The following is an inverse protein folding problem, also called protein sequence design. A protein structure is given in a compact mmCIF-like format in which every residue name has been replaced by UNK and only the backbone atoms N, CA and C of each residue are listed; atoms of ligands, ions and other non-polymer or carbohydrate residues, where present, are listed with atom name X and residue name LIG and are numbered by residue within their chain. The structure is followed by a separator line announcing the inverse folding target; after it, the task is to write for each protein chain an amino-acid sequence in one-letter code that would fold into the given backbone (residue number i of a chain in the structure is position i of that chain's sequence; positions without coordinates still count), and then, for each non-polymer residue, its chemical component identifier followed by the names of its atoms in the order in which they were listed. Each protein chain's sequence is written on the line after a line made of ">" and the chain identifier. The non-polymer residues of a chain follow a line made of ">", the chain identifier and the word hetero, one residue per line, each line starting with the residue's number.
data_IF_040800864400
#
_entry.id   IF_040800864400
#
_cell.length_a   1.000
_cell.length_b   1.000
_cell.length_c   1.000
_cell.angle_alpha   90.00
_cell.angle_beta   90.00
_cell.angle_gamma   90.00
#
_symmetry.space_group_name_H-M   'P 1'
#
loop_
_entity.id
_entity.type
_entity.pdbx_description
1 polymer ?
#
# COMPACT_ATOMS: atom_id res chain seq x y z
N UNK A 1 -64.15 49.99 22.95
CA UNK A 1 -63.72 48.70 22.77
C UNK A 1 -62.37 48.74 22.22
N UNK A 2 -61.69 48.35 22.56
CA UNK A 2 -60.51 46.96 22.98
C UNK A 2 -59.88 47.28 21.38
N UNK A 3 -58.31 46.74 21.04
CA UNK A 3 -57.02 46.85 22.06
C UNK A 3 -56.12 46.78 20.70
N UNK A 4 -55.33 47.96 21.24
CA UNK A 4 -53.84 47.79 21.00
C UNK A 4 -53.01 46.46 20.65
N UNK A 5 -51.76 46.96 20.37
CA UNK A 5 -50.04 46.47 19.95
C UNK A 5 -50.24 45.77 18.75
N UNK A 6 -49.03 46.58 17.92
CA UNK A 6 -47.65 46.35 17.85
C UNK A 6 -46.71 45.18 17.88
N UNK A 7 -45.91 44.78 17.18
CA UNK A 7 -44.45 44.10 17.73
C UNK A 7 -44.00 43.40 16.33
N UNK A 8 -42.98 43.75 15.45
CA UNK A 8 -42.01 42.93 14.62
C UNK A 8 -41.61 41.83 15.17
N UNK A 9 -40.74 40.72 14.68
CA UNK A 9 -39.85 39.94 14.66
C UNK A 9 -39.72 38.42 14.78
N UNK A 10 -38.93 37.76 13.60
CA UNK A 10 -38.36 36.85 13.41
C UNK A 10 -38.90 35.56 13.43
N UNK A 11 -37.86 34.83 13.00
CA UNK A 11 -37.44 33.50 13.19
C UNK A 11 -38.63 32.32 12.31
N UNK A 12 -38.18 31.40 11.50
CA UNK A 12 -37.20 30.64 11.12
C UNK A 12 -36.76 30.06 9.82
N UNK A 13 -36.22 30.43 8.84
CA UNK A 13 -35.15 29.17 8.50
C UNK A 13 -35.04 27.91 9.00
N UNK A 14 -35.73 27.45 8.34
CA UNK A 14 -35.43 26.00 7.78
C UNK A 14 -33.88 25.62 7.20
N UNK A 15 -32.64 25.03 7.75
CA UNK A 15 -31.78 25.25 7.49
C UNK A 15 -31.18 24.20 6.10
N UNK A 16 -30.71 24.76 5.40
CA UNK A 16 -30.43 24.18 3.80
C UNK A 16 -29.74 22.72 3.95
N UNK A 17 -30.09 21.61 3.29
CA UNK A 17 -29.29 20.46 2.98
C UNK A 17 -28.10 20.96 2.89
N UNK A 18 -27.98 21.91 1.95
CA UNK A 18 -26.28 22.01 0.97
C UNK A 18 -25.76 22.32 2.59
N UNK A 19 -25.47 22.69 3.21
CA UNK A 19 -24.62 22.86 4.67
C UNK A 19 -24.16 21.65 5.42
N UNK A 20 -24.82 20.82 6.03
CA UNK A 20 -24.84 19.48 5.81
C UNK A 20 -24.38 18.65 5.40
N UNK A 21 -24.24 18.75 3.80
CA UNK A 21 -23.51 17.95 2.89
C UNK A 21 -21.93 18.07 2.66
N UNK A 22 -21.93 19.34 2.77
CA UNK A 22 -20.35 19.97 2.55
C UNK A 22 -19.50 19.89 3.86
N UNK A 23 -20.08 19.56 5.00
CA UNK A 23 -19.48 19.13 6.21
C UNK A 23 -19.31 17.74 6.49
N UNK A 24 -20.19 16.74 5.80
CA UNK A 24 -19.81 15.43 5.55
C UNK A 24 -19.08 14.85 4.58
N UNK A 25 -18.79 15.97 3.56
CA UNK A 25 -18.11 15.57 2.89
C UNK A 25 -16.47 15.84 3.09
N UNK A 26 -16.09 17.21 3.74
CA UNK A 26 -14.73 17.63 4.20
C UNK A 26 -14.71 16.00 5.24
N UNK A 27 -15.42 15.90 6.21
CA UNK A 27 -15.20 14.56 7.27
C UNK A 27 -14.93 13.39 6.49
N UNK A 28 -15.57 13.57 5.67
CA UNK A 28 -15.35 11.92 5.15
C UNK A 28 -13.95 11.86 4.34
N UNK A 29 -13.49 13.15 3.86
CA UNK A 29 -12.52 13.00 2.78
C UNK A 29 -11.14 13.16 3.83
N UNK A 30 -11.28 13.91 5.01
CA UNK A 30 -10.20 13.82 6.10
C UNK A 30 -9.97 12.44 6.48
N UNK A 31 -10.83 11.80 7.36
CA UNK A 31 -10.90 10.53 7.52
C UNK A 31 -10.33 9.56 5.93
N UNK A 32 -10.65 9.63 5.27
CA UNK A 32 -10.21 8.73 4.42
C UNK A 32 -8.44 9.09 4.05
N UNK A 33 -8.11 10.03 4.39
CA UNK A 33 -6.84 10.26 4.39
C UNK A 33 -6.17 9.82 5.27
N UNK A 34 -6.92 9.84 6.42
CA UNK A 34 -6.44 9.46 7.50
C UNK A 34 -6.22 8.04 7.85
N UNK A 35 -7.11 7.48 7.46
CA UNK A 35 -7.01 5.25 7.17
C UNK A 35 -6.17 5.00 6.00
N UNK A 36 -6.12 5.85 5.08
CA UNK A 36 -5.22 5.45 3.71
C UNK A 36 -3.94 5.66 4.56
N UNK A 37 -3.40 6.87 5.09
CA UNK A 37 -1.79 6.86 5.63
C UNK A 37 -1.53 5.55 6.79
N UNK A 38 -2.47 5.16 7.63
CA UNK A 38 -2.17 4.43 8.54
C UNK A 38 -2.30 3.21 7.67
N UNK A 39 -3.23 2.66 7.04
CA UNK A 39 -2.92 1.76 6.42
C UNK A 39 -1.50 1.34 5.50
N UNK A 40 -1.13 2.46 4.75
CA UNK A 40 0.37 3.05 4.15
C UNK A 40 1.33 2.46 5.14
N UNK A 41 1.23 3.09 6.31
CA UNK A 41 2.24 2.97 6.98
C UNK A 41 2.31 1.62 7.17
N UNK A 42 1.52 0.86 7.89
CA UNK A 42 1.38 -0.61 8.10
C UNK A 42 1.85 -1.26 7.56
N UNK A 43 1.40 -1.49 5.94
CA UNK A 43 1.73 -1.87 4.81
C UNK A 43 3.01 -2.23 4.88
N UNK A 44 3.82 -0.83 4.68
CA UNK A 44 5.19 -0.39 3.95
C UNK A 44 6.05 -1.11 6.01
N UNK A 45 6.00 -0.66 7.08
CA UNK A 45 6.20 -1.47 8.30
C UNK A 45 6.53 -3.60 8.05
N UNK A 46 4.96 -4.23 7.65
CA UNK A 46 5.29 -5.64 7.10
C UNK A 46 6.00 -6.24 6.09
N UNK A 47 6.07 -5.27 5.14
CA UNK A 47 6.72 -4.97 4.13
C UNK A 47 8.56 -4.73 4.89
N UNK A 48 8.71 -4.14 5.17
CA UNK A 48 10.30 -4.43 5.85
C UNK A 48 10.31 -5.46 6.85
N UNK A 49 9.94 -6.14 7.69
CA UNK A 49 9.91 -7.63 8.12
C UNK A 49 9.97 -8.60 7.08
N UNK A 50 9.03 -8.46 6.35
CA UNK A 50 9.47 -9.25 5.41
C UNK A 50 10.28 -9.43 4.37
N UNK A 51 11.17 -8.24 4.12
CA UNK A 51 11.90 -8.22 3.43
C UNK A 51 13.75 -8.32 4.27
N UNK A 52 13.36 -8.63 5.30
CA UNK A 52 14.68 -8.65 6.40
C UNK A 52 15.04 -10.31 6.61
N UNK A 53 13.83 -11.07 6.18
CA UNK A 53 13.85 -12.38 6.58
C UNK A 53 13.64 -13.07 5.09
N UNK A 54 13.29 -12.20 3.98
CA UNK A 54 14.12 -12.49 2.79
C UNK A 54 15.04 -11.99 1.75
N UNK A 55 16.16 -11.30 3.09
CA UNK A 55 17.26 -10.69 2.90
C UNK A 55 18.19 -10.86 1.65
N UNK A 56 18.39 -12.29 1.81
CA UNK A 56 19.30 -13.67 0.95
C UNK A 56 18.87 -13.43 -0.32
N UNK A 57 17.31 -13.27 -0.42
CA UNK A 57 16.93 -13.82 -1.95
C UNK A 57 16.84 -11.74 -3.19
N UNK A 58 17.41 -11.15 -2.15
CA UNK A 58 17.77 -9.60 -2.47
C UNK A 58 16.27 -9.13 -2.50
N UNK A 59 15.58 -8.81 -1.97
CA UNK A 59 14.23 -8.54 -1.95
C UNK A 59 13.70 -6.72 -2.87
N UNK A 60 13.35 -6.52 -3.48
CA UNK A 60 12.90 -5.50 -3.65
C UNK A 60 11.39 -5.22 -3.51
N UNK A 61 10.38 -4.05 -3.27
CA UNK A 61 9.63 -3.68 -2.72
C UNK A 61 9.16 -2.85 -3.81
N UNK A 62 7.75 -3.29 -4.31
CA UNK A 62 6.71 -2.77 -5.57
C UNK A 62 5.46 -2.59 -5.36
N UNK A 63 4.92 -1.59 -6.48
CA UNK A 63 3.72 -1.65 -6.79
C UNK A 63 2.78 -0.51 -5.63
N UNK A 64 1.58 -0.59 -5.10
CA UNK A 64 0.83 0.56 -4.50
C UNK A 64 0.97 0.84 -3.14
N UNK A 65 2.13 0.06 -2.77
CA UNK A 65 2.53 -0.38 -1.61
C UNK A 65 3.61 0.69 -1.36
N UNK A 66 4.65 0.66 -2.33
CA UNK A 66 5.65 1.65 -2.68
C UNK A 66 5.14 3.23 -3.27
N UNK A 67 4.58 3.18 -4.28
CA UNK A 67 3.87 4.42 -4.85
C UNK A 67 2.94 5.36 -3.91
N UNK A 68 2.90 4.76 -2.98
CA UNK A 68 1.55 5.54 -1.51
C UNK A 68 0.65 5.38 -1.86
N UNK A 69 0.11 4.20 -2.75
CA UNK A 69 -1.01 4.46 -3.36
C UNK A 69 -2.00 2.96 -3.18
N UNK A 70 -1.58 2.48 -2.03
CA UNK A 70 -2.20 1.37 -1.54
C UNK A 70 -3.86 1.18 -0.78
N UNK A 71 -5.10 0.78 -1.56
CA UNK A 71 -6.50 0.68 -1.02
C UNK A 71 -6.41 -0.53 -0.43
N UNK A 72 -7.50 -0.19 0.13
CA UNK A 72 -8.27 -1.90 1.29
C UNK A 72 -7.98 -3.26 0.34
N UNK A 73 -7.47 -3.26 -0.73
CA UNK A 73 -7.64 -4.42 -1.22
C UNK A 73 -6.52 -4.68 -1.87
N UNK A 74 -5.45 -3.82 -1.46
CA UNK A 74 -3.81 -3.86 -1.58
C UNK A 74 -3.16 -5.26 -1.70
N UNK A 75 -2.21 -6.13 -2.20
CA UNK A 75 -1.39 -6.45 -1.61
C UNK A 75 -0.21 -6.13 -1.90
N UNK A 76 1.04 -6.51 -0.63
CA UNK A 76 2.61 -6.22 -0.74
C UNK A 76 2.87 -6.80 -1.41
N UNK A 77 3.54 -6.07 -3.18
CA UNK A 77 3.89 -6.83 -4.04
C UNK A 77 5.28 -6.90 -3.99
N UNK A 78 6.49 -7.84 -3.43
CA UNK A 78 7.93 -7.91 -3.49
C UNK A 78 8.42 -8.57 -4.65
N UNK A 79 9.13 -7.97 -5.34
CA UNK A 79 10.39 -9.08 -6.46
C UNK A 79 11.34 -9.33 -5.89
N UNK A 80 11.79 -10.92 -5.99
CA UNK A 80 12.92 -11.70 -5.82
C UNK A 80 13.51 -11.98 -6.97
N UNK A 81 14.98 -11.69 -6.14
CA UNK A 81 16.10 -12.67 -7.39
C UNK A 81 16.46 -13.98 -6.54
N UNK A 82 16.52 -15.13 -6.41
CA UNK A 82 16.91 -15.95 -5.97
C UNK A 82 17.94 -16.61 -6.71
N UNK A 83 18.65 -18.08 -6.57
CA UNK A 83 19.45 -19.07 -7.67
C UNK A 83 18.08 -19.58 -8.19
N UNK A 84 17.37 -19.96 -7.65
CA UNK A 84 16.23 -20.69 -7.96
C UNK A 84 14.38 -20.38 -7.37
N UNK A 85 13.55 -20.56 -7.85
CA UNK A 85 12.46 -20.37 -7.18
C UNK A 85 12.11 -21.52 -5.88
N UNK A 86 12.90 -22.61 -6.41
CA UNK A 86 12.80 -23.72 -5.36
C UNK A 86 13.72 -23.19 -3.97
N UNK A 87 14.62 -22.33 -3.70
CA UNK A 87 15.06 -21.98 -2.73
C UNK A 87 13.80 -21.25 -1.37
N UNK A 88 13.17 -20.37 -2.44
CA UNK A 88 12.51 -19.26 -1.75
C UNK A 88 10.79 -20.68 -1.25
N UNK A 89 11.04 -21.55 -1.94
CA UNK A 89 9.86 -22.55 -1.63
C UNK A 89 10.44 -23.16 -0.26
N UNK A 90 11.48 -23.96 -0.75
CA UNK A 90 12.30 -24.34 0.71
C UNK A 90 12.19 -23.42 1.65
N UNK A 91 12.86 -21.73 1.73
CA UNK A 91 12.85 -21.17 2.70
C UNK A 91 11.45 -21.41 3.86
N UNK A 92 10.15 -20.97 2.80
CA UNK A 92 9.04 -21.57 3.55
C UNK A 92 8.15 -22.29 4.31
N UNK A 93 8.76 -23.29 3.37
CA UNK A 93 9.01 -24.91 4.49
C UNK A 93 9.50 -25.01 5.68
N UNK A 94 10.85 -24.46 5.61
CA UNK A 94 11.53 -24.86 6.44
C UNK A 94 11.05 -23.89 7.87
N UNK A 95 10.35 -22.79 7.13
CA UNK A 95 9.78 -21.77 8.41
C UNK A 95 8.10 -21.67 8.30
N UNK A 96 8.30 -23.21 8.23
CA UNK A 96 6.42 -23.50 8.80
C UNK A 96 5.59 -22.04 7.75
N UNK A 97 5.84 -20.97 6.59
CA UNK A 97 5.15 -20.42 6.36
C UNK A 97 4.08 -20.98 5.52
N UNK A 98 2.64 -20.92 5.08
CA UNK A 98 1.90 -21.45 4.19
C UNK A 98 2.08 -20.44 3.05
N UNK A 99 1.87 -20.89 2.05
CA UNK A 99 2.11 -20.00 0.52
C UNK A 99 1.03 -21.02 -0.68
N UNK A 100 0.53 -19.98 -1.83
CA UNK A 100 -0.26 -20.86 -3.02
C UNK A 100 0.31 -20.69 -3.95
N UNK A 101 0.60 -20.71 -4.93
CA UNK A 101 1.60 -20.54 -5.78
C UNK A 101 0.04 -19.73 -7.12
N UNK A 102 0.39 -18.95 -7.57
CA UNK A 102 -0.16 -18.19 -8.67
C UNK A 102 0.46 -18.45 -9.91
N UNK A 103 -0.44 -18.71 -11.23
CA UNK A 103 0.15 -18.76 -12.60
C UNK A 103 0.82 -17.70 -13.30
N UNK A 104 2.18 -17.25 -13.32
CA UNK A 104 2.54 -16.23 -13.85
C UNK A 104 2.23 -15.93 -15.20
N UNK A 105 2.15 -15.19 -15.83
CA UNK A 105 1.45 -14.41 -17.60
C UNK A 105 2.15 -15.33 -18.54
N UNK A 106 1.71 -16.12 -19.12
CA UNK A 106 2.17 -16.70 -20.23
C UNK A 106 2.75 -16.11 -21.63
N UNK A 107 4.08 -16.48 -22.17
CA UNK A 107 5.02 -15.76 -22.86
C UNK A 107 5.34 -14.04 -22.44
N UNK A 108 5.27 -14.05 -21.33
CA UNK A 108 5.78 -12.72 -21.14
C UNK A 108 7.59 -12.93 -21.20
N UNK A 109 8.58 -12.06 -21.73
CA UNK A 109 9.99 -11.84 -21.91
C UNK A 109 9.90 -11.60 -20.34
N UNK A 110 11.25 -12.14 -19.76
CA UNK A 110 11.46 -12.05 -18.70
C UNK A 110 10.41 -11.19 -16.97
N UNK A 111 9.50 -12.48 -17.78
CA UNK A 111 8.26 -12.31 -16.54
C UNK A 111 8.87 -13.55 -15.49
N UNK A 112 8.03 -13.36 -14.76
CA UNK A 112 9.19 -14.05 -13.20
C UNK A 112 8.44 -15.56 -13.51
N UNK A 113 9.36 -16.41 -12.91
CA UNK A 113 9.11 -17.60 -13.09
C UNK A 113 8.04 -18.04 -12.70
N UNK A 114 7.96 -17.90 -11.42
CA UNK A 114 7.04 -18.24 -10.00
C UNK A 114 6.44 -16.74 -9.00
N UNK A 115 4.83 -17.37 -8.96
CA UNK A 115 4.44 -16.27 -7.97
C UNK A 115 3.92 -16.72 -6.70
N UNK A 116 4.34 -16.20 -5.83
CA UNK A 116 4.02 -17.04 -4.30
C UNK A 116 2.96 -15.96 -3.77
N UNK A 117 2.13 -16.71 -3.11
CA UNK A 117 1.22 -15.32 -2.42
C UNK A 117 0.87 -16.36 -1.05
N UNK A 118 1.12 -15.61 -0.13
CA UNK A 118 0.51 -15.90 1.29
C UNK A 118 0.24 -14.77 2.27
N UNK A 119 -0.26 -14.93 3.24
CA UNK A 119 -0.80 -13.90 4.64
C UNK A 119 0.19 -13.30 5.56
N UNK A 120 0.87 -12.41 5.90
CA UNK A 120 1.44 -12.02 7.00
C UNK A 120 0.90 -11.20 7.62
N UNK A 121 0.50 -11.45 9.18
CA UNK A 121 -0.17 -10.75 10.32
C UNK A 121 -1.91 -10.28 9.39
N UNK A 122 -2.34 -11.15 8.51
CA UNK A 122 -3.38 -10.85 7.92
C UNK A 122 -3.02 -9.81 6.68
N UNK A 123 -1.90 -9.33 6.36
CA UNK A 123 -1.43 -8.66 5.11
C UNK A 123 -1.54 -9.94 4.06
N UNK A 124 -2.40 -9.19 2.99
CA UNK A 124 -2.23 -10.34 1.62
C UNK A 124 -0.06 -9.83 0.97
N UNK A 125 0.78 -10.83 0.66
CA UNK A 125 1.71 -10.29 0.32
C UNK A 125 1.67 -11.53 -1.07
N UNK A 126 2.95 -10.76 -2.47
CA UNK A 126 2.25 -11.32 -3.27
C UNK A 126 4.03 -11.14 -3.55
N UNK A 127 4.86 -12.26 -3.84
CA UNK A 127 5.90 -12.44 -4.36
C UNK A 127 6.51 -13.12 -5.49
N UNK A 128 7.10 -12.20 -6.29
CA UNK A 128 7.28 -12.36 -7.86
C UNK A 128 8.79 -12.86 -7.88
N UNK A 129 8.56 -13.69 -8.27
CA UNK A 129 10.52 -14.56 -8.09
C UNK A 129 10.95 -14.50 -9.92
N UNK A 130 12.11 -14.15 -9.77
CA UNK A 130 12.46 -13.81 -11.17
C UNK A 130 13.96 -14.23 -11.34
N UNK A 131 14.62 -14.86 -12.52
CA UNK A 131 16.11 -15.15 -12.80
C UNK A 131 17.04 -13.99 -11.83
N UNK A 132 18.14 -14.73 -11.72
CA UNK A 132 18.61 -13.76 -11.18
C UNK A 132 19.68 -12.94 -12.49
N UNK A 133 19.48 -13.32 -13.57
CA UNK A 133 20.27 -12.31 -14.81
C UNK A 133 18.64 -11.45 -15.28
N UNK A 134 17.62 -11.42 -14.66
CA UNK A 134 16.83 -10.05 -15.21
C UNK A 134 17.01 -8.99 -14.03
N UNK A 135 17.80 -9.44 -12.68
CA UNK A 135 18.17 -8.37 -12.07
C UNK A 135 19.10 -7.24 -12.57
N UNK A 136 20.08 -7.94 -13.44
CA UNK A 136 21.37 -7.50 -13.78
C UNK A 136 20.57 -6.75 -15.08
N UNK A 137 19.98 -7.10 -16.18
CA UNK A 137 19.15 -6.40 -16.78
C UNK A 137 18.62 -5.06 -17.20
N UNK A 138 17.81 -5.10 -15.77
CA UNK A 138 17.39 -4.10 -15.33
C UNK A 138 18.24 -3.00 -14.45
N UNK A 139 18.83 -3.38 -13.96
CA UNK A 139 20.28 -2.31 -13.59
C UNK A 139 20.70 -1.47 -14.94
N UNK A 140 21.04 -2.10 -16.13
CA UNK A 140 21.76 -1.29 -17.12
C UNK A 140 20.29 -0.64 -18.37
N UNK A 141 18.86 -0.91 -17.81
CA UNK A 141 18.53 -0.41 -18.90
C UNK A 141 17.69 1.37 -18.29
N UNK A 142 18.68 2.51 -19.35
CA UNK A 142 17.74 3.57 -19.46
C UNK A 142 17.38 3.44 -20.77
N UNK A 143 15.84 3.88 -20.82
CA UNK A 143 14.80 3.86 -22.34
C UNK A 143 14.00 2.31 -22.30
N UNK A 144 13.01 2.19 -21.97
CA UNK A 144 12.09 1.52 -23.14
C UNK A 144 11.32 0.50 -22.26
N UNK A 145 10.91 0.44 -21.58
CA UNK A 145 9.40 -0.40 -21.06
C UNK A 145 9.16 0.55 -19.50
N UNK A 146 7.53 0.40 -19.07
CA UNK A 146 7.46 0.91 -17.74
C UNK A 146 8.10 0.54 -16.46
N UNK A 147 9.50 0.83 -16.45
CA UNK A 147 10.52 0.61 -15.06
C UNK A 147 9.49 0.93 -14.04
N UNK A 148 8.86 -0.29 -13.51
CA UNK A 148 8.04 -0.61 -12.18
C UNK A 148 9.11 0.33 -10.88
N UNK A 149 8.92 0.75 -10.77
CA UNK A 149 9.47 2.07 -9.10
C UNK A 149 9.57 0.56 -8.41
N UNK A 150 11.20 0.02 -7.89
CA UNK A 150 11.75 -0.67 -7.55
C UNK A 150 12.23 -0.25 -5.85
N UNK A 151 11.95 -0.16 -4.88
CA UNK A 151 12.49 0.33 -3.81
C UNK A 151 13.55 -1.16 -2.70
N UNK A 152 14.86 -0.56 -2.22
CA UNK A 152 15.32 -2.13 -1.45
C UNK A 152 14.64 -1.48 -0.13
N UNK A 153 15.06 -2.38 0.89
CA UNK A 153 14.70 -2.07 2.08
C UNK A 153 15.49 -0.60 2.75
N UNK A 154 16.25 -0.42 2.46
CA UNK A 154 16.91 0.59 3.31
C UNK A 154 16.06 1.92 2.62
N UNK A 155 15.16 1.65 1.44
CA UNK A 155 14.68 2.88 1.06
C UNK A 155 13.10 3.11 1.71
N UNK A 156 12.66 1.65 1.87
CA UNK A 156 11.33 1.86 2.25
C UNK A 156 11.78 2.07 3.65
N UNK A 157 12.43 1.64 4.67
CA UNK A 157 12.77 2.15 6.15
C UNK A 157 13.19 3.51 5.82
N UNK A 158 13.40 4.12 5.32
CA UNK A 158 13.20 5.63 5.43
C UNK A 158 12.07 6.62 4.79
N UNK A 159 11.36 5.82 3.94
CA UNK A 159 9.63 6.01 3.97
C UNK A 159 8.78 5.53 4.94
N UNK A 160 9.27 4.73 5.41
CA UNK A 160 8.38 4.46 7.09
C UNK A 160 8.82 5.60 7.24
N UNK A 161 10.26 6.02 8.10
CA UNK A 161 10.42 6.74 8.99
C UNK A 161 10.30 8.35 8.93
N UNK A 162 9.84 8.50 7.47
CA UNK A 162 9.76 9.89 6.91
C UNK A 162 7.95 10.09 7.10
N UNK A 163 7.22 9.01 6.50
CA UNK A 163 5.67 9.50 7.16
C UNK A 163 5.61 9.29 8.80
N UNK A 164 5.85 10.05 9.39
CA UNK A 164 5.38 10.38 10.87
C UNK A 164 4.05 10.43 11.03
N UNK A 165 3.08 9.43 12.07
CA UNK A 165 2.07 9.95 12.52
C UNK A 165 1.90 11.31 12.72
N UNK A 166 1.36 12.63 11.95
CA UNK A 166 1.62 13.63 12.29
C UNK A 166 -0.18 13.65 12.69
N UNK A 167 -0.41 13.22 14.18
CA UNK A 167 -1.66 13.67 14.89
C UNK A 167 -1.58 15.49 15.48
N UNK A 168 -1.33 15.80 14.92
CA UNK A 168 -1.31 17.32 14.75
C UNK A 168 -3.07 17.47 14.74
N UNK A 169 -3.68 16.67 16.21
CA UNK A 169 -4.77 17.67 16.85
C UNK A 169 -4.49 19.32 17.31
N UNK A 170 -4.69 20.36 16.73
CA UNK A 170 -4.78 21.52 17.15
C UNK A 170 -6.12 22.15 17.15
N UNK A 171 -6.41 22.70 18.33
CA UNK A 171 -7.87 23.01 18.50
C UNK A 171 -8.06 24.33 18.32
#
# INVERSE_FOLDING_TARGET
>A
KAARQLGALAADELPNNAEIEAEVRTYLAVFQDEEHLERQHVMRSAAIEVMRELETFRPYLTGPVLEGTAGRYSEVEIDLFPESAKEVEIFFLNNNVAYEHREPRRNQPDGPEAILVFDWDDIPFKLRIYSPDVERLNRRGSHGARQMERARLSVVETLVNETPAEAHIHP
#
